data_IF_056715914910
#
_entry.id   IF_056715914910
#
_cell.length_a   1.000
_cell.length_b   1.000
_cell.length_c   1.000
_cell.angle_alpha   90.00
_cell.angle_beta   90.00
_cell.angle_gamma   90.00
#
_symmetry.space_group_name_H-M   'P 1'
#
loop_
_entity.id
_entity.type
_entity.pdbx_description
1 polymer ?
#
# COMPACT_ATOMS: atom_id res chain seq x y z
N UNK A 1 -9.40 -5.80 50.18
CA UNK A 1 -9.64 -4.23 50.44
C UNK A 1 -8.23 -4.12 51.40
N UNK A 2 -7.70 -3.27 51.00
CA UNK A 2 -6.14 -3.02 52.44
C UNK A 2 -6.11 -3.86 53.50
N UNK A 3 -7.28 -3.84 54.28
CA UNK A 3 -6.58 -4.39 55.88
C UNK A 3 -7.75 -5.22 55.79
N UNK A 4 -8.56 -6.07 55.22
CA UNK A 4 -9.76 -7.29 55.51
C UNK A 4 -9.59 -7.78 54.41
N UNK A 5 -8.97 -9.19 54.72
CA UNK A 5 -9.23 -10.57 53.90
C UNK A 5 -10.66 -11.59 54.17
N UNK A 6 -10.95 -11.66 52.74
CA UNK A 6 -12.85 -12.30 52.94
C UNK A 6 -13.10 -13.20 52.27
N UNK A 7 -13.55 -14.38 52.23
CA UNK A 7 -13.27 -15.42 51.61
C UNK A 7 -15.25 -15.75 51.84
N UNK A 8 -15.69 -16.59 50.54
CA UNK A 8 -16.77 -17.02 50.32
C UNK A 8 -17.99 -15.95 50.10
N UNK A 9 -17.04 -15.20 49.08
CA UNK A 9 -17.93 -13.70 48.93
C UNK A 9 -18.30 -14.12 47.03
N UNK A 10 -19.59 -13.71 46.80
CA UNK A 10 -20.19 -14.29 45.33
C UNK A 10 -20.28 -12.19 45.23
N UNK A 11 -20.99 -11.17 45.81
CA UNK A 11 -21.00 -10.32 44.89
C UNK A 11 -20.23 -9.20 45.81
N UNK A 12 -19.52 -8.32 45.24
CA UNK A 12 -19.07 -7.11 45.37
C UNK A 12 -19.53 -5.92 44.72
N UNK A 13 -20.13 -4.76 46.05
CA UNK A 13 -20.22 -3.48 45.47
C UNK A 13 -18.61 -2.48 45.48
N UNK A 14 -18.52 -1.88 44.53
CA UNK A 14 -17.18 -1.39 44.55
C UNK A 14 -17.02 0.28 44.61
N UNK A 15 -18.36 0.64 44.39
CA UNK A 15 -18.88 2.20 44.49
C UNK A 15 -17.52 2.56 44.00
N UNK A 16 -17.72 2.45 42.59
CA UNK A 16 -16.65 3.36 41.56
C UNK A 16 -15.07 3.45 41.84
N UNK A 17 -14.77 2.17 42.83
CA UNK A 17 -13.33 2.27 43.01
C UNK A 17 -12.60 1.13 42.02
N UNK A 18 -10.96 0.77 41.62
CA UNK A 18 -10.29 0.11 41.24
C UNK A 18 -10.49 -1.29 41.90
N UNK A 19 -10.74 -2.39 40.66
CA UNK A 19 -10.57 -3.93 40.54
C UNK A 19 -9.00 -3.81 40.54
N UNK A 20 -8.14 -4.66 40.98
CA UNK A 20 -6.99 -5.12 41.42
C UNK A 20 -6.77 -6.53 41.13
N UNK A 21 -6.05 -7.41 39.88
CA UNK A 21 -6.13 -8.98 39.75
C UNK A 21 -4.97 -9.16 40.55
N UNK A 22 -4.18 -10.33 39.94
CA UNK A 22 -3.53 -10.88 41.06
C UNK A 22 -1.82 -11.08 39.75
N UNK A 23 -0.72 -11.72 40.01
CA UNK A 23 0.18 -11.76 39.30
C UNK A 23 0.20 -13.10 38.65
N UNK A 24 -0.93 -13.17 38.48
CA UNK A 24 -1.44 -14.19 37.54
C UNK A 24 -2.32 -14.70 36.52
N UNK A 25 -2.42 -15.36 35.10
CA UNK A 25 -3.67 -14.86 34.51
C UNK A 25 -5.00 -14.69 35.41
N UNK A 26 -5.21 -13.65 35.20
CA UNK A 26 -6.93 -13.27 35.23
C UNK A 26 -8.15 -13.33 34.71
N UNK A 27 -9.16 -14.18 34.47
CA UNK A 27 -10.03 -13.80 33.74
C UNK A 27 -10.94 -12.74 34.01
N UNK A 28 -11.60 -11.73 33.32
CA UNK A 28 -12.69 -10.89 33.51
C UNK A 28 -13.79 -10.89 32.64
N UNK A 29 -14.79 -11.52 33.06
CA UNK A 29 -16.15 -11.70 32.33
C UNK A 29 -16.77 -10.03 32.06
N UNK A 30 -16.91 -8.97 31.38
CA UNK A 30 -17.70 -8.62 31.24
C UNK A 30 -19.47 -8.87 31.59
N UNK A 31 -20.58 -8.32 32.17
CA UNK A 31 -21.66 -8.83 32.45
C UNK A 31 -22.49 -7.58 31.90
N UNK A 32 -22.20 -6.11 32.14
CA UNK A 32 -23.02 -4.93 31.23
C UNK A 32 -21.87 -3.96 31.49
N UNK A 33 -22.91 -2.71 31.63
CA UNK A 33 -22.59 -1.31 31.79
C UNK A 33 -21.80 -1.51 33.92
N UNK A 34 -20.56 -0.97 33.69
CA UNK A 34 -19.97 -1.02 35.15
C UNK A 34 -20.25 -2.50 35.85
N UNK A 35 -19.95 -3.74 35.05
CA UNK A 35 -20.24 -4.86 35.98
C UNK A 35 -19.48 -6.08 35.32
N UNK A 36 -19.02 -6.64 35.84
CA UNK A 36 -18.29 -8.18 35.48
C UNK A 36 -18.27 -8.89 36.72
N UNK A 37 -17.76 -10.31 36.34
CA UNK A 37 -17.31 -11.59 37.16
C UNK A 37 -16.15 -12.05 36.89
N UNK A 38 -15.59 -12.15 37.70
CA UNK A 38 -13.95 -12.53 37.98
C UNK A 38 -13.68 -13.91 38.95
N UNK A 39 -13.38 -14.42 38.91
CA UNK A 39 -12.83 -15.77 40.10
C UNK A 39 -14.40 -15.95 40.60
N UNK A 40 -15.19 -16.14 40.24
CA UNK A 40 -16.18 -16.55 40.24
C UNK A 40 -17.21 -15.34 41.01
N UNK A 41 -16.55 -14.51 41.48
CA UNK A 41 -17.42 -13.02 41.78
C UNK A 41 -17.85 -12.28 41.23
N UNK A 42 -19.27 -11.94 41.71
CA UNK A 42 -19.74 -10.67 40.75
C UNK A 42 -19.54 -9.65 41.01
N UNK A 43 -18.40 -8.61 40.42
CA UNK A 43 -18.06 -6.98 40.99
C UNK A 43 -19.43 -6.05 40.21
N UNK A 44 -19.89 -5.36 40.98
CA UNK A 44 -20.77 -3.85 40.34
C UNK A 44 -20.35 -2.43 40.58
N UNK A 45 -20.59 -1.69 39.90
CA UNK A 45 -20.03 -0.44 40.01
C UNK A 45 -18.38 -0.18 39.75
N UNK A 46 -18.20 -0.91 38.71
CA UNK A 46 -16.59 -1.07 38.56
C UNK A 46 -16.08 -0.03 37.65
N UNK A 47 -15.23 0.63 37.67
CA UNK A 47 -14.19 1.85 37.04
C UNK A 47 -13.50 1.47 36.32
N UNK A 48 -12.79 0.84 37.01
CA UNK A 48 -11.33 0.66 36.44
C UNK A 48 -11.11 -0.74 37.10
N UNK A 49 -10.30 -1.75 36.27
CA UNK A 49 -9.76 -3.12 36.20
C UNK A 49 -7.70 -2.48 36.03
N UNK A 50 -7.20 -2.66 37.52
CA UNK A 50 -5.85 -3.07 36.78
C UNK A 50 -5.43 -4.53 36.47
N UNK A 51 -5.52 -5.16 35.53
CA UNK A 51 -5.25 -6.85 35.77
C UNK A 51 -3.82 -7.07 36.51
N UNK A 52 -2.93 -6.01 36.54
CA UNK A 52 -1.80 -6.76 37.07
C UNK A 52 -0.67 -7.47 36.38
N UNK A 53 0.34 -8.00 36.94
CA UNK A 53 0.99 -9.40 35.84
C UNK A 53 0.00 -10.28 35.68
N UNK A 54 0.37 -10.73 34.47
CA UNK A 54 -0.13 -12.20 34.04
C UNK A 54 -0.39 -12.07 32.56
N UNK A 55 -1.31 -13.54 32.01
CA UNK A 55 -1.03 -12.98 30.78
C UNK A 55 -2.71 -13.25 31.06
N UNK A 56 -3.63 -12.03 30.95
CA UNK A 56 -4.85 -11.37 31.34
C UNK A 56 -5.87 -11.31 30.53
N UNK A 57 -6.98 -11.63 30.26
CA UNK A 57 -8.09 -12.04 29.62
C UNK A 57 -9.64 -11.25 30.24
N UNK A 58 -9.75 -10.25 28.82
CA UNK A 58 -11.08 -9.40 28.93
C UNK A 58 -11.98 -10.30 28.39
N UNK A 59 -13.24 -10.68 28.23
CA UNK A 59 -14.16 -11.20 27.73
C UNK A 59 -15.66 -10.09 27.74
N UNK A 60 -15.61 -9.92 26.24
CA UNK A 60 -16.90 -8.87 26.28
C UNK A 60 -18.04 -8.96 26.10
N UNK A 61 -18.28 -10.50 26.17
CA UNK A 61 -19.89 -10.88 25.06
C UNK A 61 -20.26 -9.77 24.58
N UNK A 62 -19.31 -9.56 23.43
CA UNK A 62 -20.44 -9.22 21.99
C UNK A 62 -20.45 -7.47 22.15
N UNK A 63 -20.16 -6.92 23.30
CA UNK A 63 -19.78 -5.30 23.59
C UNK A 63 -18.85 -4.84 22.73
N UNK A 64 -18.84 -3.87 22.11
CA UNK A 64 -17.87 -2.99 21.08
C UNK A 64 -16.83 -2.64 22.35
N UNK A 65 -15.66 -2.44 21.76
CA UNK A 65 -14.24 -2.11 22.67
C UNK A 65 -13.56 -0.93 21.89
N UNK A 66 -13.38 0.26 22.88
CA UNK A 66 -12.43 1.19 22.09
C UNK A 66 -10.82 1.05 22.86
N UNK A 67 -10.20 1.07 21.99
CA UNK A 67 -8.64 1.60 22.94
C UNK A 67 -8.30 2.25 23.78
N UNK A 68 -7.62 2.62 25.11
CA UNK A 68 -7.51 3.67 25.90
C UNK A 68 -6.22 4.87 25.46
N UNK A 69 -6.84 5.54 25.29
CA UNK A 69 -5.56 6.51 25.78
C UNK A 69 -5.84 7.45 26.61
N UNK A 70 -4.38 8.50 27.34
CA UNK A 70 -4.36 8.85 28.72
C UNK A 70 -3.08 10.09 28.19
N UNK A 71 -3.54 11.31 28.81
CA UNK A 71 -2.66 12.67 28.65
C UNK A 71 -2.47 12.99 27.15
N UNK A 72 -3.01 12.47 25.98
CA UNK A 72 -2.61 12.74 24.74
C UNK A 72 -1.57 11.69 24.14
N UNK A 73 -1.66 10.26 24.98
CA UNK A 73 -1.14 9.21 24.10
C UNK A 73 -2.07 8.01 23.98
N UNK A 74 -2.39 6.98 23.29
CA UNK A 74 -2.61 5.88 23.17
C UNK A 74 -1.87 5.17 24.60
N UNK A 75 -2.12 4.49 25.09
CA UNK A 75 -1.65 3.46 26.46
C UNK A 75 -2.06 1.82 25.77
N UNK A 76 -0.84 0.84 25.82
CA UNK A 76 -0.34 -0.07 25.06
C UNK A 76 -1.13 -0.87 26.55
N UNK A 77 -1.93 -2.15 26.58
CA UNK A 77 -2.44 -3.33 26.93
C UNK A 77 -3.78 -2.23 27.52
N UNK A 78 -4.26 -1.14 27.23
CA UNK A 78 -5.58 -0.57 27.91
C UNK A 78 -6.32 -0.30 26.77
N UNK A 79 -7.72 -0.77 27.66
CA UNK A 79 -9.09 -1.09 26.46
C UNK A 79 -10.03 -0.62 27.78
N UNK A 80 -11.26 0.20 26.80
CA UNK A 80 -12.36 0.75 27.48
C UNK A 80 -13.43 -0.36 26.75
N UNK A 81 -14.42 -1.21 27.42
CA UNK A 81 -15.52 -1.49 27.37
C UNK A 81 -16.92 -1.13 28.06
N UNK A 82 -18.28 -0.92 27.77
CA UNK A 82 -19.13 -0.67 28.63
C UNK A 82 -19.48 0.04 30.27
N UNK A 83 -18.20 0.99 30.38
CA UNK A 83 -18.20 2.00 31.22
C UNK A 83 -16.74 1.76 31.97
N UNK A 84 -16.25 0.74 31.41
CA UNK A 84 -15.08 0.01 32.80
C UNK A 84 -13.93 0.19 31.45
N UNK A 85 -12.35 0.89 32.60
CA UNK A 85 -11.16 0.74 31.97
C UNK A 85 -10.42 -0.49 32.24
N UNK A 86 -10.04 -1.19 31.83
CA UNK A 86 -9.30 -1.88 32.00
C UNK A 86 -7.58 -1.64 31.27
N UNK A 87 -6.67 -2.19 32.32
CA UNK A 87 -4.69 -1.44 31.95
C UNK A 87 -4.42 -3.05 32.56
N UNK A 88 -3.04 -2.71 31.86
CA UNK A 88 -2.51 -3.99 32.07
C UNK A 88 -3.30 -5.41 31.30
N UNK A 89 -3.77 -5.05 30.01
CA UNK A 89 -4.34 -6.42 29.76
C UNK A 89 -4.08 -6.98 28.19
N UNK A 90 -3.36 -8.16 28.37
CA UNK A 90 -2.76 -8.78 27.46
C UNK A 90 -3.86 -9.40 26.16
N UNK A 91 -5.08 -9.85 26.73
CA UNK A 91 -5.96 -10.22 25.58
C UNK A 91 -7.38 -10.07 25.69
N UNK A 92 -7.97 -10.02 24.64
CA UNK A 92 -9.47 -9.39 24.72
C UNK A 92 -10.38 -10.16 23.72
N UNK A 93 -11.33 -11.11 23.96
CA UNK A 93 -12.42 -11.90 23.30
C UNK A 93 -13.76 -10.99 23.04
N UNK A 94 -13.59 -10.53 22.05
CA UNK A 94 -15.24 -9.22 21.72
C UNK A 94 -16.09 -10.17 21.50
N UNK A 95 -16.23 -11.62 21.16
CA UNK A 95 -17.41 -12.29 20.63
C UNK A 95 -18.55 -11.63 19.67
N UNK A 96 -17.83 -11.19 18.91
CA UNK A 96 -18.44 -10.15 17.31
C UNK A 96 -18.73 -8.76 17.54
N UNK A 97 -18.27 -8.11 18.84
CA UNK A 97 -18.01 -6.67 19.11
C UNK A 97 -17.33 -6.09 18.40
N UNK A 98 -17.25 -4.91 18.20
CA UNK A 98 -16.23 -4.21 16.82
C UNK A 98 -15.33 -3.35 17.84
N UNK A 99 -13.95 -3.17 17.26
CA UNK A 99 -13.12 -2.46 18.08
C UNK A 99 -13.19 -1.49 16.96
N UNK A 100 -12.91 -0.22 18.04
CA UNK A 100 -12.20 1.22 18.25
C UNK A 100 -11.09 1.42 18.47
N UNK A 101 -10.31 2.05 17.96
CA UNK A 101 -9.12 2.73 18.15
C UNK A 101 -9.55 3.61 19.29
N UNK A 102 -8.53 4.73 19.79
CA UNK A 102 -8.66 5.55 20.97
C UNK A 102 -8.64 7.44 19.80
N UNK A 103 -8.27 8.11 20.62
CA UNK A 103 -8.31 9.67 20.03
C UNK A 103 -6.77 9.80 19.97
N UNK A 104 -5.95 9.23 20.26
CA UNK A 104 -4.54 8.74 20.01
C UNK A 104 -3.67 8.04 18.89
N UNK A 105 -2.25 8.37 18.29
CA UNK A 105 -2.00 7.42 17.29
C UNK A 105 -1.82 5.98 17.71
N UNK A 106 -2.84 4.94 17.66
CA UNK A 106 -3.29 3.54 17.44
C UNK A 106 -2.31 2.87 17.09
N UNK A 107 -1.62 1.45 17.20
CA UNK A 107 -0.67 0.42 16.19
C UNK A 107 -1.83 -0.86 16.61
N UNK A 108 -2.23 -1.39 15.19
CA UNK A 108 -2.75 -2.51 14.95
C UNK A 108 -1.67 -2.95 13.53
N UNK A 109 -1.69 -4.69 14.22
CA UNK A 109 -1.07 -5.81 13.38
C UNK A 109 -1.62 -6.95 12.93
N UNK A 110 -2.07 -7.23 11.79
CA UNK A 110 -2.46 -8.26 11.16
C UNK A 110 -1.80 -9.20 10.91
N UNK A 111 -1.63 -10.51 10.78
CA UNK A 111 -0.73 -11.54 10.44
C UNK A 111 -2.14 -12.87 10.71
N UNK A 112 -2.29 -13.01 9.35
CA UNK A 112 -3.42 -13.50 8.56
C UNK A 112 -4.49 -13.24 9.77
N UNK A 113 -5.06 -14.51 10.05
CA UNK A 113 -6.44 -13.83 11.04
C UNK A 113 -5.99 -13.79 12.64
N UNK A 114 -4.96 -13.65 12.76
CA UNK A 114 -4.79 -12.57 14.33
C UNK A 114 -4.63 -11.39 14.44
N UNK A 115 -5.20 -10.70 15.38
CA UNK A 115 -5.07 -9.23 15.51
C UNK A 115 -4.42 -8.98 16.89
N UNK A 116 -3.62 -7.85 16.45
CA UNK A 116 -3.42 -7.27 17.92
C UNK A 116 -3.59 -5.56 17.87
N UNK A 117 -3.71 -5.08 18.83
CA UNK A 117 -3.95 -3.62 19.00
C UNK A 117 -3.40 -3.10 20.03
N UNK A 118 -2.74 -2.09 19.85
CA UNK A 118 -1.43 -1.56 21.06
C UNK A 118 -1.21 -2.63 22.02
N UNK A 119 -0.76 -3.57 21.35
CA UNK A 119 0.40 -4.61 22.26
C UNK A 119 -0.86 -5.74 22.75
N UNK A 120 -2.57 -5.69 22.52
CA UNK A 120 -3.44 -6.65 22.81
C UNK A 120 -3.57 -7.98 22.14
N UNK A 121 -3.66 -8.84 22.07
CA UNK A 121 -4.08 -9.70 20.98
C UNK A 121 -5.44 -10.11 21.68
N UNK A 122 -6.40 -9.49 20.37
CA UNK A 122 -7.74 -9.57 19.72
C UNK A 122 -8.22 -10.73 19.39
N UNK A 123 -9.06 -11.29 19.71
CA UNK A 123 -10.15 -12.86 19.04
C UNK A 123 -11.47 -11.88 19.38
N UNK A 124 -12.17 -12.75 17.98
CA UNK A 124 -13.84 -12.85 17.24
C UNK A 124 -14.21 -11.21 17.24
N UNK A 125 -13.33 -10.37 17.12
CA UNK A 125 -13.53 -9.11 16.45
C UNK A 125 -14.52 -8.80 15.42
N UNK A 126 -15.62 -8.43 15.70
CA UNK A 126 -16.19 -8.03 13.94
C UNK A 126 -15.43 -7.70 12.99
N UNK A 127 -15.60 -7.72 11.71
CA UNK A 127 -14.25 -7.61 10.60
C UNK A 127 -14.09 -5.79 10.58
N UNK A 128 -14.92 -5.22 10.85
CA UNK A 128 -14.76 -3.61 10.54
C UNK A 128 -14.31 -3.33 12.05
N UNK A 129 -12.79 -2.35 11.62
CA UNK A 129 -11.85 -1.92 12.58
C UNK A 129 -12.14 -0.07 12.30
N UNK A 130 -12.45 0.68 13.25
CA UNK A 130 -12.27 1.74 12.85
C UNK A 130 -10.85 2.24 14.25
N UNK A 131 -9.80 2.92 13.10
CA UNK A 131 -8.90 2.99 14.11
C UNK A 131 -8.50 4.70 14.58
N UNK A 132 -9.85 5.06 14.87
CA UNK A 132 -10.01 6.45 15.49
C UNK A 132 -9.66 7.90 15.09
N UNK A 133 -9.07 8.67 16.12
CA UNK A 133 -8.38 9.75 15.64
C UNK A 133 -7.17 9.43 15.80
N UNK A 134 -6.02 10.36 14.95
CA UNK A 134 -4.72 10.16 15.29
C UNK A 134 -3.50 9.91 13.97
N UNK A 135 -2.64 9.61 14.41
CA UNK A 135 -2.13 9.04 13.28
C UNK A 135 -1.44 7.69 13.14
N UNK A 136 -2.46 6.43 13.06
CA UNK A 136 -2.58 5.27 13.22
C UNK A 136 -1.46 4.13 11.78
N UNK A 137 -1.21 3.65 12.69
CA UNK A 137 -0.37 2.69 11.71
C UNK A 137 -1.02 1.37 12.06
N UNK A 138 -0.82 0.78 11.02
CA UNK A 138 -1.17 -0.81 10.64
C UNK A 138 -0.34 -1.71 10.12
N UNK A 139 0.21 -2.49 10.46
CA UNK A 139 1.33 -3.54 10.22
C UNK A 139 0.48 -4.71 9.49
N UNK A 140 0.74 -5.31 8.35
CA UNK A 140 -0.19 -6.12 7.76
C UNK A 140 0.70 -7.74 7.54
N UNK A 141 0.89 -8.31 8.10
CA UNK A 141 1.99 -9.57 7.97
C UNK A 141 1.38 -10.18 6.93
N UNK A 142 1.88 -11.42 6.33
CA UNK A 142 1.05 -12.49 5.68
C UNK A 142 0.00 -12.74 4.94
N UNK A 143 -0.61 -11.39 4.35
CA UNK A 143 -1.41 -11.23 4.05
C UNK A 143 -1.58 -9.44 2.71
N UNK A 144 -2.08 -10.36 1.58
CA UNK A 144 -2.20 -8.92 0.36
C UNK A 144 -3.62 -8.08 1.34
N UNK A 145 -3.33 -6.39 1.05
CA UNK A 145 -4.18 -5.07 1.11
C UNK A 145 -4.85 -4.65 -0.23
N UNK A 146 -6.01 -4.12 0.62
CA UNK A 146 -6.92 -3.89 -1.38
C UNK A 146 -7.48 -2.07 -0.34
N UNK A 147 -7.46 -1.62 -1.49
CA UNK A 147 -7.66 -0.44 -1.55
C UNK A 147 -9.68 0.27 -1.33
N UNK A 148 -10.19 0.33 -1.12
CA UNK A 148 -11.55 0.54 -0.96
C UNK A 148 -12.28 1.53 -1.99
N UNK A 149 -11.62 2.51 -2.44
CA UNK A 149 -11.50 4.11 -2.93
C UNK A 149 -12.31 5.10 -2.07
N UNK A 150 -12.14 4.76 -0.90
CA UNK A 150 -12.30 5.85 0.21
C UNK A 150 -11.22 5.98 1.16
N UNK A 151 -11.21 7.55 1.09
CA UNK A 151 -9.83 7.98 2.09
C UNK A 151 -9.34 7.24 2.92
N UNK A 152 -8.47 7.22 3.54
CA UNK A 152 -7.91 6.24 4.74
C UNK A 152 -8.52 4.79 5.29
N UNK A 153 -9.03 3.96 4.40
CA UNK A 153 -9.62 2.60 4.01
C UNK A 153 -9.12 1.60 3.53
N UNK A 154 -8.71 0.66 3.94
CA UNK A 154 -8.49 -0.63 3.35
C UNK A 154 -8.71 -1.55 4.33
N UNK A 155 -8.36 -2.90 3.41
CA UNK A 155 -9.31 -3.89 3.37
C UNK A 155 -7.98 -5.31 3.30
N UNK A 156 -7.99 -5.69 4.72
CA UNK A 156 -6.83 -6.58 4.12
C UNK A 156 -7.66 -8.52 4.43
N UNK A 157 -7.19 -9.28 4.06
CA UNK A 157 -7.88 -10.67 4.18
C UNK A 157 -9.05 -11.07 4.89
N UNK A 158 -9.00 -10.27 6.55
CA UNK A 158 -10.01 -10.95 7.09
C UNK A 158 -10.39 -9.36 7.77
N UNK A 159 -10.07 -8.16 8.21
CA UNK A 159 -10.61 -7.23 8.53
C UNK A 159 -10.42 -5.69 7.77
N UNK A 160 -11.68 -5.17 7.80
CA UNK A 160 -11.22 -3.67 7.19
C UNK A 160 -11.11 -2.59 8.15
N UNK A 161 -10.29 -2.21 7.43
CA UNK A 161 -10.09 -0.94 8.86
C UNK A 161 -10.39 0.96 7.97
N UNK A 162 -11.12 1.70 8.96
CA UNK A 162 -11.07 3.07 8.53
C UNK A 162 -10.12 3.86 9.36
N UNK A 163 -9.82 5.18 8.90
CA UNK A 163 -9.07 6.19 9.70
C UNK A 163 -7.60 5.81 9.90
N UNK A 164 -7.19 4.82 9.14
CA UNK A 164 -5.61 4.28 9.21
C UNK A 164 -4.70 5.41 7.99
N UNK A 165 -3.88 6.03 8.75
CA UNK A 165 -2.62 7.34 7.79
C UNK A 165 -1.61 6.29 7.38
N UNK A 166 -0.94 5.50 8.20
CA UNK A 166 0.40 4.92 7.70
C UNK A 166 -0.02 3.25 7.61
N UNK A 167 0.33 2.82 6.80
CA UNK A 167 0.38 0.84 6.40
C UNK A 167 1.78 0.64 5.97
N UNK A 168 1.89 -0.67 7.24
CA UNK A 168 3.29 -0.96 6.63
C UNK A 168 2.72 -2.68 6.20
N UNK A 169 3.21 -2.67 4.86
CA UNK A 169 2.70 -3.87 3.61
C UNK A 169 3.85 -4.99 4.41
N UNK A 170 4.89 -4.80 4.97
CA UNK A 170 5.79 -6.17 5.27
C UNK A 170 6.18 -7.20 3.80
N UNK A 171 6.38 -6.54 2.91
CA UNK A 171 6.81 -6.90 1.61
C UNK A 171 5.42 -7.70 0.88
N UNK A 172 4.45 -7.01 1.31
CA UNK A 172 2.74 -7.89 0.62
C UNK A 172 2.74 -6.95 -0.29
N UNK A 173 1.80 -7.31 -1.19
CA UNK A 173 1.00 -6.33 -2.46
C UNK A 173 -0.28 -5.57 -1.55
N UNK A 174 -0.18 -4.68 -2.01
CA UNK A 174 -1.29 -3.66 -2.75
C UNK A 174 -2.20 -4.05 -3.85
N UNK A 175 -3.39 -3.98 -3.80
CA UNK A 175 -4.18 -3.84 -4.67
C UNK A 175 -4.95 -3.04 -4.18
N UNK A 176 -5.57 -2.20 -6.11
CA UNK A 176 -5.97 -1.42 -6.26
C UNK A 176 -7.70 -1.17 -6.40
N UNK A 177 -8.30 -0.17 -6.46
CA UNK A 177 -10.34 -0.39 -6.89
C UNK A 177 -10.24 -0.57 -8.18
N UNK A 178 -11.56 -1.12 -8.73
CA UNK A 178 -11.56 -0.77 -10.01
C UNK A 178 -12.17 0.48 -10.53
N UNK A 179 -11.69 1.41 -10.27
CA UNK A 179 -11.96 3.00 -10.75
C UNK A 179 -10.91 3.44 -10.54
N UNK A 180 -10.46 4.21 -11.29
CA UNK A 180 -9.13 5.38 -11.34
C UNK A 180 -8.76 5.74 -10.15
N UNK A 181 -7.51 5.09 -9.91
CA UNK A 181 -6.47 5.07 -8.69
C UNK A 181 -5.04 5.96 -8.75
N UNK A 182 -4.73 6.59 -8.12
CA UNK A 182 -3.52 6.87 -8.45
C UNK A 182 -2.55 6.77 -6.92
N UNK A 183 -1.63 6.16 -7.55
CA UNK A 183 -0.21 5.70 -6.29
C UNK A 183 0.49 6.81 -6.87
N UNK A 184 1.08 7.57 -5.45
CA UNK A 184 2.03 8.97 -5.79
C UNK A 184 3.41 8.01 -5.30
N UNK A 185 4.45 7.70 -5.57
CA UNK A 185 5.40 6.81 -5.26
C UNK A 185 6.55 8.11 -4.32
N UNK A 186 6.97 7.48 -3.15
CA UNK A 186 7.38 8.43 -2.58
C UNK A 186 9.22 7.56 -1.97
N UNK A 187 9.33 6.75 -2.69
CA UNK A 187 10.70 6.30 -2.19
C UNK A 187 10.74 4.94 -2.04
N UNK A 188 11.84 4.05 -2.19
CA UNK A 188 11.99 2.53 -1.99
C UNK A 188 10.88 1.83 -1.58
N UNK A 189 10.25 0.96 -2.42
CA UNK A 189 8.95 0.21 -1.61
C UNK A 189 8.11 1.21 -0.60
N UNK A 190 7.78 2.93 -1.31
CA UNK A 190 6.96 3.76 -0.63
C UNK A 190 6.24 3.93 -1.38
N UNK A 191 4.87 4.39 -1.15
CA UNK A 191 3.80 5.01 -2.20
C UNK A 191 2.90 5.63 -1.23
N UNK A 192 1.94 6.66 -2.17
CA UNK A 192 0.75 7.36 -1.25
C UNK A 192 -0.13 7.08 -2.17
N UNK A 193 -1.39 6.12 -1.85
CA UNK A 193 -2.37 6.43 -2.16
C UNK A 193 -3.89 5.90 -1.31
N UNK A 194 -4.84 6.81 -1.91
CA UNK A 194 -5.77 6.76 -0.97
C UNK A 194 -5.85 7.76 0.45
N UNK A 195 -4.86 8.81 0.53
CA UNK A 195 -4.34 9.59 1.56
C UNK A 195 -4.08 8.77 2.79
N UNK A 196 -3.74 6.95 2.50
CA UNK A 196 -2.58 6.42 3.81
C UNK A 196 -1.26 6.65 2.63
N UNK A 197 -0.71 6.78 3.81
CA UNK A 197 1.24 6.15 3.53
C UNK A 197 1.64 4.94 3.50
N UNK A 198 1.85 4.06 2.56
CA UNK A 198 2.35 3.16 2.88
C UNK A 198 3.80 2.46 2.70
N UNK A 199 4.46 1.56 3.26
CA UNK A 199 5.96 1.70 3.01
C UNK A 199 5.79 0.14 3.18
N UNK A 200 7.08 -0.69 2.49
CA UNK A 200 7.68 -2.37 2.36
C UNK A 200 6.55 -2.85 1.59
N UNK A 201 6.10 -1.78 0.57
CA UNK A 201 5.81 -2.28 -0.49
C UNK A 201 6.25 -3.25 -2.01
N UNK A 202 5.93 -4.27 -1.76
CA UNK A 202 6.49 -4.90 -3.02
C UNK A 202 5.96 -5.48 -4.10
N UNK A 203 4.47 -5.07 -4.56
CA UNK A 203 3.56 -4.79 -5.90
C UNK A 203 2.48 -3.83 -5.57
N UNK A 204 2.25 -3.62 -6.84
CA UNK A 204 0.79 -2.86 -6.65
C UNK A 204 0.30 -3.53 -8.29
N UNK A 205 -1.12 -4.25 -8.04
CA UNK A 205 -1.71 -4.29 -9.16
C UNK A 205 -2.90 -3.36 -9.25
N UNK A 206 -2.96 -2.00 -9.98
CA UNK A 206 -3.93 -1.34 -10.25
C UNK A 206 -5.12 -1.52 -9.91
N UNK A 207 -5.47 -3.22 -10.70
CA UNK A 207 -6.94 -3.81 -11.25
C UNK A 207 -7.46 -3.12 -12.35
N UNK A 208 -8.69 -2.92 -12.28
CA UNK A 208 -9.40 -2.10 -13.67
C UNK A 208 -9.49 -0.60 -13.08
N UNK A 209 -9.35 0.27 -14.18
CA UNK A 209 -9.56 1.32 -14.06
C UNK A 209 -8.97 2.28 -15.28
N UNK A 210 -8.49 3.89 -15.04
CA UNK A 210 -7.69 4.69 -15.21
C UNK A 210 -6.77 5.04 -14.59
N UNK A 211 -5.75 4.07 -14.60
CA UNK A 211 -5.11 4.12 -13.13
C UNK A 211 -3.43 4.87 -13.87
N UNK A 212 -3.07 5.60 -12.44
CA UNK A 212 -1.87 6.73 -12.41
C UNK A 212 -0.76 6.34 -11.97
N UNK A 213 0.31 5.87 -12.01
CA UNK A 213 1.63 6.05 -11.36
C UNK A 213 2.36 7.52 -11.58
N UNK A 214 2.53 7.93 -10.30
CA UNK A 214 3.57 9.52 -10.01
C UNK A 214 4.60 8.69 -9.63
N UNK A 215 5.57 9.12 -10.23
CA UNK A 215 6.82 8.86 -9.51
C UNK A 215 7.90 9.83 -9.06
N UNK A 216 7.66 10.66 -9.21
CA UNK A 216 8.19 11.94 -8.36
C UNK A 216 9.70 12.09 -8.92
N UNK A 217 9.70 11.82 -10.67
CA UNK A 217 11.04 11.97 -10.95
C UNK A 217 12.19 11.01 -10.66
N UNK A 218 11.83 10.01 -10.07
CA UNK A 218 12.68 8.59 -10.02
C UNK A 218 12.68 7.90 -11.49
N UNK A 219 13.66 7.45 -11.40
CA UNK A 219 13.92 7.02 -13.38
C UNK A 219 13.32 6.05 -13.06
N UNK A 220 12.14 5.16 -14.40
CA UNK A 220 12.18 3.79 -14.46
C UNK A 220 13.22 2.69 -14.64
N UNK A 221 13.51 1.93 -13.99
CA UNK A 221 14.70 1.33 -14.17
C UNK A 221 14.02 -0.34 -15.32
N UNK A 222 14.33 -0.83 -16.12
CA UNK A 222 14.02 -1.62 -16.72
C UNK A 222 14.81 -2.63 -16.01
N UNK A 223 13.78 -3.45 -15.08
CA UNK A 223 14.06 -4.72 -14.78
C UNK A 223 13.66 -6.00 -15.54
N UNK A 224 14.59 -6.94 -15.48
CA UNK A 224 14.19 -7.99 -17.09
C UNK A 224 13.56 -8.96 -16.94
N UNK A 225 12.80 -8.82 -17.72
CA UNK A 225 11.30 -9.53 -18.22
C UNK A 225 10.09 -9.29 -18.28
N UNK A 226 10.37 -7.65 -18.34
CA UNK A 226 8.93 -6.81 -18.25
C UNK A 226 8.44 -6.27 -19.98
N UNK A 227 8.17 -6.82 -20.33
CA UNK A 227 7.83 -6.65 -21.92
C UNK A 227 6.17 -6.93 -21.88
N UNK A 228 5.47 -6.28 -20.16
CA UNK A 228 3.98 -6.77 -20.28
C UNK A 228 3.17 -5.28 -20.24
N UNK A 229 2.10 -5.23 -21.33
CA UNK A 229 1.58 -4.12 -21.76
C UNK A 229 0.98 -3.90 -19.83
N UNK A 230 0.62 -2.44 -19.54
CA UNK A 230 0.58 -1.86 -18.86
C UNK A 230 1.08 -2.25 -17.12
N UNK A 231 2.53 -2.60 -17.73
CA UNK A 231 3.41 -2.94 -16.29
C UNK A 231 4.53 -2.12 -15.81
N UNK A 232 4.86 -1.72 -14.99
CA UNK A 232 6.20 -1.47 -14.92
C UNK A 232 6.72 -1.43 -13.83
N UNK A 233 8.22 -0.81 -13.47
CA UNK A 233 8.78 -0.97 -12.50
C UNK A 233 9.72 0.19 -11.55
N UNK A 234 9.15 0.69 -10.80
CA UNK A 234 10.09 1.80 -10.00
C UNK A 234 10.26 1.92 -8.82
N UNK A 235 10.99 2.36 -8.34
CA UNK A 235 11.68 2.41 -6.49
C UNK A 235 11.07 0.98 -6.18
N UNK A 236 11.93 0.01 -6.60
CA UNK A 236 11.67 -1.23 -6.06
C UNK A 236 10.28 -2.01 -5.80
N UNK A 237 9.10 -1.47 -6.30
CA UNK A 237 7.55 -1.70 -6.44
C UNK A 237 7.22 -2.23 -7.90
N UNK A 238 6.83 -3.38 -8.41
CA UNK A 238 6.46 -3.18 -9.62
C UNK A 238 5.16 -3.14 -9.37
N UNK A 239 4.38 -2.49 -10.46
CA UNK A 239 3.27 -2.27 -10.59
C UNK A 239 2.83 -3.36 -12.30
N UNK A 240 1.66 -3.86 -12.34
CA UNK A 240 0.67 -4.05 -13.23
C UNK A 240 -1.04 -3.28 -13.29
N UNK A 241 -1.50 -3.19 -14.03
CA UNK A 241 -2.74 -2.93 -14.91
C UNK A 241 -2.85 -1.31 -14.22
N UNK A 242 -1.97 -0.77 -15.44
CA UNK A 242 -1.42 0.62 -15.47
C UNK A 242 -1.52 1.61 -16.50
N UNK A 243 -2.63 2.36 -16.99
CA UNK A 243 -2.42 2.90 -18.11
C UNK A 243 -2.03 4.52 -17.98
N UNK A 244 -1.38 5.10 -16.79
CA UNK A 244 -1.08 6.63 -16.57
C UNK A 244 0.12 6.43 -16.19
N UNK A 245 1.27 7.46 -16.38
CA UNK A 245 2.31 7.67 -15.69
C UNK A 245 3.18 8.74 -15.69
N UNK A 246 3.19 9.51 -14.92
CA UNK A 246 3.48 10.91 -14.71
C UNK A 246 5.38 10.45 -14.22
N UNK A 247 6.16 10.90 -14.80
CA UNK A 247 7.59 10.88 -14.68
C UNK A 247 8.24 11.83 -13.66
N UNK A 248 7.38 13.66 -13.99
CA UNK A 248 7.72 14.34 -13.21
C UNK A 248 9.38 14.54 -14.08
N UNK A 249 9.48 14.50 -15.11
CA UNK A 249 11.18 14.93 -15.64
C UNK A 249 12.20 13.51 -15.24
N UNK A 250 11.78 12.28 -14.66
CA UNK A 250 12.35 11.36 -14.98
C UNK A 250 12.73 10.70 -16.19
N UNK A 251 14.00 9.50 -16.06
CA UNK A 251 14.32 8.93 -17.50
C UNK A 251 13.17 7.66 -17.38
N UNK A 252 12.91 7.47 -18.69
CA UNK A 252 12.48 6.24 -19.22
C UNK A 252 13.18 5.46 -19.74
N UNK A 253 13.05 3.88 -19.22
CA UNK A 253 14.24 2.57 -20.11
C UNK A 253 12.55 1.74 -20.30
N UNK A 254 12.87 1.19 -21.29
CA UNK A 254 12.36 0.15 -21.77
C UNK A 254 13.35 -1.14 -20.64
N UNK A 255 12.69 -2.61 -21.17
CA UNK A 255 12.96 -3.44 -20.21
C UNK A 255 14.06 -4.14 -21.12
N UNK A 256 14.17 -5.31 -20.45
CA UNK A 256 15.52 -6.09 -20.86
C UNK A 256 14.69 -7.42 -22.16
N UNK A 257 13.66 -7.44 -22.41
CA UNK A 257 12.07 -8.31 -23.54
C UNK A 257 12.25 -6.82 -24.65
N UNK A 258 11.54 -7.48 -25.13
CA UNK A 258 11.16 -6.31 -26.72
C UNK A 258 9.97 -5.55 -26.10
N UNK A 259 10.26 -4.29 -26.25
CA UNK A 259 9.48 -3.10 -25.59
C UNK A 259 9.15 -2.57 -26.82
N UNK A 260 7.16 -1.99 -26.62
CA UNK A 260 6.89 -0.73 -27.78
C UNK A 260 6.89 0.32 -27.61
N UNK A 261 7.30 1.26 -28.02
CA UNK A 261 6.77 2.70 -27.78
C UNK A 261 6.47 3.49 -29.01
N UNK A 262 5.02 4.32 -28.63
CA UNK A 262 4.79 5.35 -29.88
C UNK A 262 5.07 6.32 -29.64
N UNK A 263 5.42 7.49 -30.48
CA UNK A 263 5.78 8.92 -30.54
C UNK A 263 4.74 9.65 -30.98
N UNK A 264 3.46 10.51 -30.61
CA UNK A 264 2.32 11.09 -32.11
C UNK A 264 2.90 12.19 -31.27
N UNK A 265 3.62 13.18 -32.00
CA UNK A 265 3.58 14.41 -31.57
C UNK A 265 4.29 15.01 -30.35
N UNK A 266 3.92 15.17 -29.42
CA UNK A 266 4.62 15.21 -28.45
C UNK A 266 3.97 14.50 -26.90
N UNK A 267 3.25 13.75 -27.41
CA UNK A 267 2.44 12.28 -26.91
C UNK A 267 3.19 10.97 -26.76
N UNK A 268 3.66 10.12 -25.59
CA UNK A 268 4.38 9.15 -25.21
C UNK A 268 3.79 7.94 -24.86
N UNK A 269 3.46 6.83 -25.90
CA UNK A 269 3.06 5.59 -24.97
C UNK A 269 4.61 4.67 -25.04
N UNK A 270 4.14 3.62 -24.29
CA UNK A 270 5.14 2.89 -23.66
C UNK A 270 4.51 1.59 -22.99
N UNK A 271 5.06 0.34 -24.23
CA UNK A 271 4.10 -1.11 -23.73
C UNK A 271 2.36 -0.72 -23.13
N UNK A 272 1.45 0.09 -24.27
CA UNK A 272 0.16 0.75 -23.55
C UNK A 272 0.46 1.66 -22.85
N UNK A 273 1.46 1.86 -21.85
CA UNK A 273 1.17 3.05 -20.96
C UNK A 273 0.98 4.40 -21.58
N UNK A 274 0.50 5.17 -21.43
CA UNK A 274 0.16 6.67 -21.94
C UNK A 274 1.53 7.53 -20.89
N UNK A 275 2.60 7.78 -20.92
CA UNK A 275 3.33 8.85 -20.43
C UNK A 275 3.35 9.98 -20.72
N UNK A 276 3.59 10.70 -19.40
CA UNK A 276 3.79 12.25 -19.34
C UNK A 276 4.69 12.90 -18.85
N UNK A 277 5.28 14.18 -18.92
CA UNK A 277 6.63 14.29 -18.41
C UNK A 277 7.77 13.71 -18.50
N UNK A 278 7.85 12.87 -19.56
CA UNK A 278 9.36 11.87 -19.46
C UNK A 278 10.90 12.95 -19.88
N UNK A 279 11.91 12.84 -19.36
CA UNK A 279 12.95 13.40 -19.66
C UNK A 279 13.37 13.01 -21.53
N UNK A 280 13.62 14.13 -22.20
CA UNK A 280 13.87 13.51 -23.58
C UNK A 280 14.79 12.60 -23.91
N UNK A 281 15.29 12.07 -23.18
CA UNK A 281 16.71 10.58 -23.33
C UNK A 281 15.27 9.96 -23.21
N UNK A 282 15.42 8.59 -24.24
CA UNK A 282 15.26 6.95 -23.86
C UNK A 282 15.58 5.98 -24.05
N UNK A 283 16.02 5.35 -23.02
CA UNK A 283 16.57 4.21 -23.73
C UNK A 283 15.47 3.18 -23.80
N UNK A 284 15.46 2.06 -24.51
CA UNK A 284 14.69 1.27 -25.34
C UNK A 284 14.95 0.06 -24.20
N UNK A 285 16.30 -0.05 -24.24
CA UNK A 285 16.87 -1.47 -23.18
C UNK A 285 17.37 -2.50 -23.90
N UNK A 286 17.36 -3.64 -23.74
CA UNK A 286 17.76 -4.67 -24.30
C UNK A 286 16.67 -5.56 -25.03
N UNK A 287 16.69 -6.11 -26.20
CA UNK A 287 15.67 -6.73 -26.71
C UNK A 287 15.81 -6.32 -27.94
N UNK A 288 14.66 -6.79 -28.90
CA UNK A 288 14.17 -6.19 -30.25
C UNK A 288 12.80 -5.21 -29.97
N UNK A 289 13.18 -3.99 -30.08
CA UNK A 289 12.26 -2.95 -29.42
C UNK A 289 11.91 -2.39 -30.68
N UNK A 290 10.42 -1.84 -30.80
CA UNK A 290 9.73 -1.13 -31.70
C UNK A 290 9.47 0.25 -31.22
N UNK A 291 9.78 1.18 -32.40
CA UNK A 291 9.19 2.86 -32.16
C UNK A 291 8.25 2.79 -33.61
N UNK A 292 7.47 3.43 -33.20
CA UNK A 292 6.29 3.84 -34.66
C UNK A 292 6.70 5.34 -34.14
N UNK A 293 6.65 5.55 -35.03
CA UNK A 293 6.95 7.13 -34.92
C UNK A 293 5.47 7.74 -36.15
N UNK A 294 4.24 8.76 -35.34
CA UNK A 294 3.49 9.14 -36.11
C UNK A 294 3.35 11.05 -36.17
N UNK A 295 2.97 11.41 -37.33
CA UNK A 295 3.04 12.99 -36.87
C UNK A 295 4.07 13.82 -36.49
N UNK A 296 5.11 12.95 -37.09
CA UNK A 296 6.60 13.51 -37.01
C UNK A 296 7.84 13.13 -37.43
N UNK A 297 8.97 13.70 -38.02
CA UNK A 297 9.77 13.34 -38.60
C UNK A 297 10.84 12.89 -37.59
N UNK A 298 11.67 11.97 -38.62
CA UNK A 298 12.66 11.32 -37.40
C UNK A 298 14.14 11.42 -38.36
N UNK A 299 15.44 11.96 -37.07
CA UNK A 299 16.93 12.14 -37.47
C UNK A 299 17.47 11.16 -36.87
N UNK A 300 18.49 10.29 -37.68
CA UNK A 300 19.85 9.84 -37.81
C UNK A 300 20.80 10.87 -36.70
N UNK A 301 21.65 9.84 -35.18
CA UNK A 301 21.93 10.43 -34.30
C UNK A 301 23.37 10.33 -34.95
N UNK A 302 23.91 9.58 -35.74
CA UNK A 302 25.47 9.19 -36.14
C UNK A 302 25.47 7.80 -35.08
N UNK A 303 25.18 7.23 -34.50
CA UNK A 303 25.17 6.69 -33.17
C UNK A 303 24.03 4.60 -33.89
N UNK A 304 24.76 3.81 -33.50
CA UNK A 304 23.74 2.83 -33.75
C UNK A 304 22.54 2.66 -33.02
N UNK A 305 21.61 1.61 -33.54
CA UNK A 305 20.27 1.99 -32.71
C UNK A 305 19.60 3.43 -31.99
N UNK A 306 20.23 4.42 -32.35
CA UNK A 306 19.81 5.67 -32.09
C UNK A 306 19.07 6.38 -32.96
N UNK A 307 18.28 7.25 -32.50
CA UNK A 307 17.28 8.21 -33.25
C UNK A 307 16.67 9.55 -32.88
N UNK A 308 16.33 10.32 -32.96
CA UNK A 308 16.00 11.62 -32.69
C UNK A 308 14.85 11.68 -33.28
N UNK A 309 13.63 12.06 -32.45
CA UNK A 309 12.29 12.51 -32.78
C UNK A 309 12.26 13.96 -32.59
N UNK A 310 11.15 14.85 -33.18
CA UNK A 310 11.23 16.09 -32.23
C UNK A 310 10.92 16.57 -30.98
N UNK A 311 10.44 15.28 -30.19
CA UNK A 311 10.46 15.76 -29.01
C UNK A 311 11.39 14.85 -28.10
N UNK A 312 11.65 13.88 -28.48
CA UNK A 312 12.67 12.68 -27.87
C UNK A 312 13.47 12.09 -28.50
N UNK A 313 14.69 11.78 -27.87
CA UNK A 313 16.07 10.69 -28.35
C UNK A 313 15.81 9.38 -28.03
N UNK A 314 15.72 8.74 -28.69
CA UNK A 314 16.11 7.44 -28.32
C UNK A 314 17.28 6.73 -29.12
N UNK A 315 17.16 5.80 -27.72
CA UNK A 315 19.02 4.21 -28.12
C UNK A 315 18.21 3.25 -27.76
N UNK A 316 19.03 2.49 -28.24
CA UNK A 316 18.72 1.17 -28.16
C UNK A 316 17.56 0.85 -28.67
N UNK A 317 16.88 0.74 -30.07
CA UNK A 317 15.87 0.47 -30.92
C UNK A 317 16.23 0.19 -32.44
N UNK A 318 15.85 -1.15 -32.32
CA UNK A 318 16.10 -1.99 -33.73
C UNK A 318 15.40 -1.80 -34.78
N UNK A 319 14.12 -1.24 -34.81
CA UNK A 319 13.25 -1.34 -35.72
C UNK A 319 11.88 0.07 -35.31
N UNK A 320 11.85 0.84 -36.35
CA UNK A 320 11.37 1.82 -36.82
C UNK A 320 10.34 1.77 -37.52
N UNK A 321 9.12 2.03 -37.02
CA UNK A 321 7.88 2.26 -38.20
C UNK A 321 7.86 3.96 -37.94
N UNK A 322 8.06 4.72 -39.48
CA UNK A 322 7.96 5.84 -39.77
C UNK A 322 6.71 6.18 -39.75
N UNK A 323 6.14 5.51 -40.00
CA UNK A 323 4.12 5.88 -40.20
C UNK A 323 4.22 7.10 -41.57
N UNK A 324 4.74 6.63 -42.73
CA UNK A 324 5.02 7.68 -44.15
C UNK A 324 5.83 8.71 -43.73
N UNK A 325 6.20 9.48 -42.28
CA UNK A 325 7.12 10.37 -41.97
C UNK A 325 8.41 10.29 -42.56
N UNK A 326 8.93 11.38 -42.57
CA UNK A 326 10.08 11.68 -43.33
C UNK A 326 11.67 10.91 -42.40
N UNK A 327 12.55 9.96 -42.36
CA UNK A 327 13.62 10.32 -42.35
C UNK A 327 14.62 10.71 -42.83
N UNK A 328 15.77 11.71 -41.82
CA UNK A 328 16.77 13.09 -42.15
C UNK A 328 18.35 12.20 -41.74
N UNK A 329 19.07 11.92 -42.42
CA UNK A 329 20.01 11.88 -42.29
C UNK A 329 20.70 12.91 -41.38
N UNK A 330 22.63 12.28 -41.03
CA UNK A 330 23.18 13.47 -40.12
C UNK A 330 24.11 14.09 -41.01
N UNK A 331 24.63 15.05 -40.69
CA UNK A 331 25.89 16.27 -41.39
C UNK A 331 26.65 15.11 -41.98
N UNK A 332 27.07 13.80 -41.73
CA UNK A 332 28.30 13.11 -41.95
C UNK A 332 27.90 12.42 -43.02
N UNK A 333 28.56 11.11 -43.86
CA UNK A 333 27.99 10.38 -44.70
C UNK A 333 27.34 8.75 -43.93
N UNK A 334 26.01 8.85 -44.16
CA UNK A 334 25.20 7.85 -43.94
C UNK A 334 25.24 6.93 -45.09
N UNK A 335 25.00 5.91 -44.48
CA UNK A 335 24.67 4.34 -45.34
C UNK A 335 23.39 3.77 -45.51
N UNK A 336 22.48 4.02 -46.64
CA UNK A 336 21.18 3.62 -46.73
C UNK A 336 21.05 2.27 -47.56
N UNK A 337 20.39 1.12 -46.65
CA UNK A 337 20.66 0.11 -47.46
C UNK A 337 19.18 -0.26 -47.85
N UNK A 338 18.36 -0.25 -48.49
CA UNK A 338 16.74 -0.44 -49.10
C UNK A 338 16.84 -1.71 -49.87
N UNK A 339 16.00 -2.45 -48.37
CA UNK A 339 15.75 -3.99 -48.09
C UNK A 339 14.53 -4.27 -48.80
N UNK A 340 13.67 -3.65 -49.17
CA UNK A 340 11.93 -4.01 -49.78
C UNK A 340 11.43 -2.42 -50.32
N UNK A 341 10.14 -2.43 -50.44
CA UNK A 341 9.43 -1.28 -50.45
C UNK A 341 8.92 -0.88 -49.39
N UNK A 342 9.06 0.81 -49.23
CA UNK A 342 9.40 1.32 -48.27
C UNK A 342 10.09 0.74 -46.74
N UNK A 343 11.31 0.22 -47.14
CA UNK A 343 11.95 -0.62 -46.36
C UNK A 343 13.54 -0.07 -46.48
N UNK A 344 14.30 -0.13 -45.87
CA UNK A 344 15.84 0.27 -45.69
C UNK A 344 16.08 0.21 -43.73
N UNK A 345 17.57 -0.05 -44.26
CA UNK A 345 18.31 -0.42 -42.86
C UNK A 345 19.51 0.57 -42.85
N UNK A 346 19.25 1.67 -41.94
CA UNK A 346 20.41 2.29 -41.17
C UNK A 346 21.17 2.45 -39.92
N UNK A 347 22.30 2.55 -39.71
CA UNK A 347 22.65 3.06 -37.92
C UNK A 347 22.02 2.09 -37.27
N UNK A 348 22.32 0.58 -37.89
CA UNK A 348 21.59 -0.49 -37.34
C UNK A 348 20.16 -0.99 -37.13
N UNK A 349 19.21 0.35 -37.88
CA UNK A 349 17.86 0.69 -37.29
C UNK A 349 16.91 -0.18 -38.68
N UNK A 350 16.24 -0.67 -38.14
CA UNK A 350 15.47 -1.65 -39.72
C UNK A 350 14.09 -0.18 -39.88
N UNK A 351 14.35 0.21 -40.85
CA UNK A 351 12.83 1.31 -40.91
C UNK A 351 12.15 0.46 -41.95
N UNK A 352 10.46 1.02 -41.54
CA UNK A 352 9.52 0.75 -42.59
C UNK A 352 8.58 2.06 -42.66
N UNK A 353 7.64 2.08 -43.63
CA UNK A 353 6.64 2.97 -44.46
C UNK A 353 7.42 4.27 -44.35
#
# INVERSE_FOLDING_TARGET
>A
TANYAFSSVETVDLADNALTGTANADTFDVTGANALTSAGINFSNVEVVNADDGADQVNTDGADVSLFAELGNAVDYALETLGITFRETENADLNGGTLAGSSEADSFEVNGAALTANAISVTNAASGINAGDGVDVLTVNDTNSTLTGIDNELDTANYAFSSVETVDLADNALTGTANADTFDVTGANALTSADIDFTNVASVDANDGDDQVNTNGATLTSEAGIAVDNALTTQQIAFTSVENLDLANGALAGSDAADSFEVNGVALTANAISVTKAASGINAGDGVDVLTVNDTNSTLTGADNALDTANYQFTSVETVDLADNALTGTANADTFDVTGANALTSAGINFSN
#
